data_IF_604451438742
#
_entry.id   IF_604451438742
#
_cell.length_a   1.000
_cell.length_b   1.000
_cell.length_c   1.000
_cell.angle_alpha   90.00
_cell.angle_beta   90.00
_cell.angle_gamma   90.00
#
_symmetry.space_group_name_H-M   'P 1'
#
loop_
_entity.id
_entity.type
_entity.pdbx_description
1 polymer ?
#
# COMPACT_ATOMS: atom_id res chain seq x y z
N UNK A 1 -0.94 -16.61 11.19
CA UNK A 1 -1.59 -16.94 10.25
C UNK A 1 -0.36 -16.38 9.01
N UNK A 2 0.27 -17.03 8.56
CA UNK A 2 1.05 -16.95 7.22
C UNK A 2 1.12 -17.05 5.92
N UNK A 3 -0.39 -17.02 5.46
CA UNK A 3 -0.50 -17.36 4.08
C UNK A 3 -0.52 -16.58 2.57
N UNK A 4 0.73 -15.71 2.82
CA UNK A 4 0.30 -15.02 1.77
C UNK A 4 2.01 -14.84 0.66
N UNK A 5 2.14 -15.36 0.75
CA UNK A 5 3.56 -15.95 0.33
C UNK A 5 3.86 -16.88 -0.84
N UNK A 6 2.23 -17.88 -0.53
CA UNK A 6 2.33 -18.57 -1.59
C UNK A 6 2.27 -18.33 -3.48
N UNK A 7 3.80 -18.17 -3.55
CA UNK A 7 4.49 -19.27 -4.78
C UNK A 7 4.87 -17.38 -5.42
N UNK A 8 6.15 -16.88 -5.22
CA UNK A 8 7.06 -15.79 -6.03
C UNK A 8 6.65 -15.87 -7.53
N UNK A 9 6.69 -17.13 -7.90
CA UNK A 9 7.03 -17.02 -9.48
C UNK A 9 5.62 -17.30 -10.09
N UNK A 10 4.27 -17.54 -9.81
CA UNK A 10 2.92 -17.61 -9.59
C UNK A 10 3.09 -15.93 -9.64
N UNK A 11 2.92 -14.97 -8.93
CA UNK A 11 2.91 -13.48 -8.81
C UNK A 11 3.45 -12.99 -9.61
N UNK A 12 4.94 -13.38 -10.13
CA UNK A 12 5.66 -12.90 -11.48
C UNK A 12 4.85 -12.95 -12.52
N UNK A 13 4.57 -14.28 -12.98
CA UNK A 13 3.71 -14.86 -14.21
C UNK A 13 2.29 -13.75 -13.96
N UNK A 14 1.85 -13.91 -13.12
CA UNK A 14 0.42 -12.53 -13.02
C UNK A 14 0.61 -11.24 -13.71
N UNK A 15 1.64 -10.58 -13.15
CA UNK A 15 2.68 -9.33 -13.44
C UNK A 15 2.58 -9.51 -14.56
N UNK A 16 3.55 -10.37 -15.44
CA UNK A 16 3.79 -10.35 -16.82
C UNK A 16 2.57 -10.76 -17.61
N UNK A 17 1.55 -11.68 -17.58
CA UNK A 17 0.15 -11.56 -18.50
C UNK A 17 -0.45 -10.63 -18.13
N UNK A 18 -0.46 -9.36 -17.08
CA UNK A 18 -0.99 -8.77 -17.14
C UNK A 18 -0.68 -7.55 -18.05
N UNK A 19 0.99 -7.27 -18.39
CA UNK A 19 1.77 -6.46 -18.94
C UNK A 19 0.98 -6.05 -20.75
N UNK A 20 0.75 -5.10 -21.08
CA UNK A 20 0.63 -5.06 -22.36
C UNK A 20 1.20 -5.27 -23.14
N UNK A 21 0.94 -5.64 -24.72
CA UNK A 21 1.85 -7.01 -25.47
C UNK A 21 3.35 -6.07 -26.11
N UNK A 22 2.71 -4.99 -26.10
CA UNK A 22 3.88 -3.90 -26.51
C UNK A 22 5.20 -3.74 -25.64
N UNK A 23 4.63 -3.91 -24.10
CA UNK A 23 5.74 -3.74 -23.39
C UNK A 23 6.64 -5.00 -22.97
N UNK A 24 5.78 -6.01 -23.21
CA UNK A 24 6.20 -7.56 -22.85
C UNK A 24 7.31 -7.61 -24.03
N UNK A 25 7.10 -7.53 -25.47
CA UNK A 25 8.12 -6.89 -26.63
C UNK A 25 9.46 -6.37 -25.94
N UNK A 26 8.78 -5.03 -25.95
CA UNK A 26 10.07 -4.21 -25.75
C UNK A 26 10.93 -4.31 -24.09
N UNK A 27 10.18 -5.24 -23.65
CA UNK A 27 11.18 -5.37 -22.17
C UNK A 27 12.05 -7.10 -22.76
N UNK A 28 11.36 -7.75 -23.30
CA UNK A 28 12.14 -9.08 -24.32
C UNK A 28 13.35 -8.42 -24.77
N UNK A 29 13.12 -7.43 -26.01
CA UNK A 29 14.51 -6.78 -26.48
C UNK A 29 15.71 -5.96 -25.68
N UNK A 30 14.56 -5.48 -24.55
CA UNK A 30 15.58 -4.65 -23.50
C UNK A 30 16.17 -5.26 -22.66
N UNK A 31 15.59 -7.19 -22.41
CA UNK A 31 16.86 -7.98 -21.41
C UNK A 31 17.65 -8.73 -22.23
N UNK A 32 17.68 -8.56 -23.68
CA UNK A 32 18.52 -9.30 -24.73
C UNK A 32 19.45 -8.68 -24.94
N UNK A 33 19.23 -7.31 -24.71
CA UNK A 33 20.37 -6.12 -24.87
C UNK A 33 20.99 -5.46 -24.04
N UNK A 34 20.93 -6.04 -22.70
CA UNK A 34 21.65 -5.35 -21.66
C UNK A 34 21.55 -6.25 -20.50
N UNK A 35 22.63 -6.14 -19.55
CA UNK A 35 23.16 -6.61 -18.32
C UNK A 35 21.77 -6.38 -17.26
N UNK A 36 21.30 -7.43 -17.13
CA UNK A 36 19.65 -6.94 -16.26
C UNK A 36 20.53 -7.77 -14.80
N UNK A 37 19.97 -6.08 -13.49
CA UNK A 37 19.87 -6.40 -11.92
C UNK A 37 18.61 -6.43 -11.65
N UNK A 38 18.44 -7.29 -10.51
CA UNK A 38 17.54 -7.09 -9.54
C UNK A 38 17.68 -6.12 -8.41
N UNK A 39 16.38 -6.06 -7.62
CA UNK A 39 16.83 -5.26 -6.71
C UNK A 39 17.25 -3.49 -6.54
N UNK A 40 17.56 -2.69 -7.87
CA UNK A 40 17.71 -1.27 -8.37
C UNK A 40 16.76 -1.25 -9.67
N UNK A 41 17.19 -0.22 -9.68
CA UNK A 41 16.88 0.57 -10.99
C UNK A 41 17.83 0.65 -12.02
N UNK A 42 19.01 1.29 -11.51
CA UNK A 42 20.18 0.80 -12.17
C UNK A 42 21.61 0.34 -11.31
N UNK A 43 22.55 -0.36 -11.80
CA UNK A 43 23.71 -0.11 -10.68
C UNK A 43 24.72 0.61 -11.18
N UNK A 44 26.09 0.59 -10.70
CA UNK A 44 27.37 1.32 -10.81
C UNK A 44 28.16 0.91 -11.88
N UNK A 45 27.61 -0.44 -12.32
CA UNK A 45 28.49 -1.03 -13.76
C UNK A 45 27.29 -0.94 -14.88
N UNK A 46 26.64 -0.13 -14.67
CA UNK A 46 26.05 -0.16 -16.18
C UNK A 46 25.02 -1.27 -16.28
N UNK A 47 24.61 -1.92 -15.43
CA UNK A 47 23.33 -2.74 -15.29
C UNK A 47 21.83 -1.98 -14.87
N UNK A 48 20.90 -2.26 -15.85
CA UNK A 48 19.79 -1.63 -15.50
C UNK A 48 18.21 -2.79 -15.45
N UNK A 49 17.26 -2.73 -14.35
CA UNK A 49 16.33 -3.43 -14.16
C UNK A 49 15.49 -3.75 -15.77
N UNK A 50 14.45 -4.91 -15.22
CA UNK A 50 13.91 -4.91 -16.85
C UNK A 50 13.25 -3.88 -17.18
N UNK A 51 12.19 -3.03 -15.80
CA UNK A 51 11.72 -2.31 -16.65
C UNK A 51 12.30 -1.07 -17.07
N UNK A 52 13.52 -0.67 -16.93
CA UNK A 52 14.02 0.44 -17.43
C UNK A 52 14.45 0.16 -18.95
N UNK A 53 15.11 -1.05 -19.24
CA UNK A 53 15.21 -2.24 -20.15
C UNK A 53 13.92 -1.75 -21.12
N UNK A 54 13.15 -2.12 -20.93
CA UNK A 54 11.43 -1.94 -21.39
C UNK A 54 11.50 -0.40 -22.04
N UNK A 55 11.23 0.24 -21.10
CA UNK A 55 11.07 1.65 -21.20
C UNK A 55 12.36 2.24 -22.10
N UNK A 56 13.41 1.81 -22.16
CA UNK A 56 14.55 2.39 -23.44
C UNK A 56 13.87 2.13 -24.67
N UNK A 57 13.61 0.91 -24.46
CA UNK A 57 12.82 0.36 -25.92
C UNK A 57 11.18 0.38 -26.67
N UNK A 58 10.97 0.87 -26.04
CA UNK A 58 9.27 2.02 -26.31
C UNK A 58 8.44 1.61 -25.18
N UNK A 59 8.60 0.89 -24.17
CA UNK A 59 7.66 0.19 -23.16
C UNK A 59 7.39 1.33 -22.29
N UNK A 60 6.93 2.36 -22.96
CA UNK A 60 6.35 3.97 -21.54
C UNK A 60 5.36 3.26 -20.84
N UNK A 61 4.76 2.46 -20.07
CA UNK A 61 4.06 2.01 -18.90
C UNK A 61 5.09 1.61 -17.36
N UNK A 62 4.56 2.49 -16.22
CA UNK A 62 5.68 2.05 -14.68
C UNK A 62 4.57 0.70 -14.53
N UNK A 63 4.88 -0.01 -14.20
CA UNK A 63 4.57 -1.36 -13.49
C UNK A 63 4.78 -1.17 -12.30
N UNK A 64 4.77 -0.85 -11.24
CA UNK A 64 5.02 -1.26 -9.88
C UNK A 64 4.49 -2.77 -9.22
N UNK A 65 3.84 -3.24 -10.14
CA UNK A 65 3.58 -4.78 -9.76
C UNK A 65 4.51 -5.42 -10.34
N UNK A 66 4.90 -5.52 -11.65
CA UNK A 66 6.03 -6.43 -12.22
C UNK A 66 7.70 -6.08 -11.01
N UNK A 67 7.60 -5.11 -10.72
CA UNK A 67 8.78 -4.26 -10.41
C UNK A 67 9.05 -5.31 -8.73
N UNK A 68 7.52 -5.50 -8.27
CA UNK A 68 7.57 -5.83 -6.95
C UNK A 68 7.91 -7.37 -6.98
N UNK A 69 7.06 -7.74 -8.11
CA UNK A 69 7.03 -9.24 -7.95
C UNK A 69 8.89 -9.96 -8.29
N UNK A 70 8.92 -9.12 -9.78
CA UNK A 70 10.64 -9.41 -9.85
C UNK A 70 11.44 -9.38 -8.78
N UNK A 71 11.52 -8.43 -8.02
CA UNK A 71 12.48 -8.36 -6.72
C UNK A 71 11.80 -9.74 -5.99
N UNK A 72 10.65 -9.80 -5.75
CA UNK A 72 10.07 -11.28 -4.99
C UNK A 72 10.71 -12.30 -5.56
N UNK A 73 10.10 -12.60 -6.40
CA UNK A 73 10.64 -13.71 -7.19
C UNK A 73 12.27 -13.95 -7.38
N UNK A 74 12.98 -13.53 -7.14
CA UNK A 74 14.46 -13.09 -7.11
C UNK A 74 15.13 -13.14 -5.75
N UNK A 75 14.48 -12.74 -4.50
CA UNK A 75 14.75 -12.68 -3.10
C UNK A 75 15.73 -11.57 -3.02
N UNK A 76 15.55 -10.70 -3.82
CA UNK A 76 16.58 -9.58 -4.06
C UNK A 76 16.47 -8.75 -2.68
N UNK A 77 17.68 -8.26 -1.66
CA UNK A 77 17.50 -7.84 -0.65
C UNK A 77 18.75 -6.37 -0.80
N UNK A 78 19.26 -6.68 -1.81
CA UNK A 78 20.04 -5.61 -2.05
C UNK A 78 20.49 -5.89 -3.75
N UNK A 79 20.80 -4.50 -4.55
CA UNK A 79 21.19 -4.92 -6.04
C UNK A 79 21.93 -5.55 -6.19
N UNK A 80 22.03 -6.77 -7.09
CA UNK A 80 22.90 -7.31 -7.48
C UNK A 80 22.58 -7.62 -9.41
N UNK A 81 23.59 -8.46 -9.88
CA UNK A 81 22.68 -8.86 -11.53
C UNK A 81 22.17 -9.58 -11.21
N UNK A 82 21.14 -9.93 -12.06
CA UNK A 82 20.41 -11.76 -12.03
C UNK A 82 21.17 -12.48 -12.18
N UNK A 83 20.78 -13.79 -11.92
CA UNK A 83 21.57 -15.25 -12.44
C UNK A 83 20.70 -15.01 -13.48
N UNK A 84 21.28 -16.02 -15.00
CA UNK A 84 20.95 -16.45 -15.76
C UNK A 84 19.77 -17.48 -15.70
N UNK A 85 19.56 -17.90 -14.91
CA UNK A 85 18.19 -19.04 -14.48
C UNK A 85 17.36 -17.60 -14.31
N UNK A 86 17.35 -16.61 -13.85
CA UNK A 86 16.16 -15.83 -13.41
C UNK A 86 15.86 -15.17 -14.69
N UNK A 87 17.13 -14.53 -15.36
CA UNK A 87 16.71 -13.98 -16.83
C UNK A 87 15.98 -14.93 -17.89
N UNK A 88 16.03 -16.07 -17.84
CA UNK A 88 15.91 -17.60 -18.76
C UNK A 88 14.00 -17.58 -18.23
N UNK A 89 14.20 -17.52 -17.34
CA UNK A 89 12.39 -17.20 -16.30
C UNK A 89 12.08 -16.71 -17.02
N UNK A 90 12.34 -15.44 -16.74
CA UNK A 90 11.65 -13.94 -17.28
C UNK A 90 11.15 -14.14 -18.65
N UNK A 91 12.48 -14.42 -19.64
CA UNK A 91 12.69 -14.53 -20.88
C UNK A 91 11.08 -15.68 -21.39
N UNK A 92 11.56 -16.34 -20.60
CA UNK A 92 10.09 -17.90 -21.09
C UNK A 92 8.93 -16.98 -20.28
N UNK A 93 8.73 -16.47 -19.50
CA UNK A 93 7.34 -15.58 -19.17
C UNK A 93 6.67 -14.97 -20.42
N UNK A 94 7.76 -13.54 -21.13
CA UNK A 94 7.44 -12.66 -21.71
C UNK A 94 7.09 -13.61 -23.20
N UNK A 95 7.43 -14.72 -23.47
CA UNK A 95 7.50 -14.70 -24.63
C UNK A 95 6.40 -16.05 -24.71
N UNK A 96 5.69 -16.44 -23.30
CA UNK A 96 4.77 -17.13 -23.57
C UNK A 96 3.47 -16.52 -23.28
N UNK A 97 3.33 -14.92 -22.44
CA UNK A 97 2.76 -14.14 -22.56
C UNK A 97 2.39 -13.35 -23.91
N UNK A 98 3.15 -13.44 -24.69
CA UNK A 98 3.29 -12.53 -26.69
C UNK A 98 2.55 -14.10 -26.47
N UNK A 99 2.71 -14.94 -27.10
CA UNK A 99 2.65 -16.23 -28.03
C UNK A 99 1.13 -16.97 -27.54
N UNK A 100 0.81 -16.92 -26.58
CA UNK A 100 -0.91 -16.69 -25.97
C UNK A 100 -1.35 -15.58 -25.66
N UNK A 101 -1.01 -14.61 -26.57
CA UNK A 101 -1.55 -13.52 -26.74
C UNK A 101 -2.68 -14.40 -27.90
N UNK A 102 -3.36 -14.91 -27.96
CA UNK A 102 -5.00 -14.80 -29.41
C UNK A 102 -4.83 -13.70 -30.09
N UNK A 103 -4.67 -13.56 -31.30
CA UNK A 103 -5.39 -12.17 -32.48
C UNK A 103 -6.68 -11.66 -31.93
N UNK A 104 -7.16 -11.84 -30.37
CA UNK A 104 -8.06 -11.20 -30.34
C UNK A 104 -8.39 -9.80 -31.00
N UNK A 105 -9.05 -9.87 -32.04
CA UNK A 105 -9.46 -9.12 -32.96
C UNK A 105 -9.42 -7.41 -32.39
N UNK A 106 -9.04 -6.44 -33.10
CA UNK A 106 -8.92 -5.19 -32.29
C UNK A 106 -10.68 -4.95 -32.26
N UNK A 107 -10.88 -4.77 -31.18
CA UNK A 107 -11.92 -4.46 -30.40
C UNK A 107 -11.86 -3.21 -30.80
N UNK A 108 -13.03 -2.56 -30.96
CA UNK A 108 -13.76 -1.11 -30.71
C UNK A 108 -12.69 0.01 -29.90
N UNK A 109 -12.23 1.01 -30.13
CA UNK A 109 -11.30 2.19 -29.34
C UNK A 109 -12.48 2.10 -27.93
N UNK A 110 -13.92 2.26 -28.10
CA UNK A 110 -14.55 1.95 -27.20
C UNK A 110 -14.12 1.11 -25.80
N UNK A 111 -14.00 -0.25 -26.51
CA UNK A 111 -13.41 -1.86 -25.63
C UNK A 111 -12.48 -1.26 -24.86
N UNK A 112 -11.50 -0.76 -25.52
CA UNK A 112 -10.31 -1.08 -25.40
C UNK A 112 -10.27 0.28 -23.78
N UNK A 113 -11.08 1.05 -24.17
CA UNK A 113 -11.02 2.19 -23.53
C UNK A 113 -12.25 1.79 -22.42
N UNK A 114 -13.10 1.10 -22.53
CA UNK A 114 -13.95 0.46 -21.09
C UNK A 114 -12.76 -0.30 -20.29
N UNK A 115 -12.27 -1.33 -20.96
CA UNK A 115 -11.24 -1.96 -20.01
C UNK A 115 -10.20 -1.58 -19.35
N UNK A 116 -9.55 -0.30 -20.00
CA UNK A 116 -8.65 0.53 -19.13
C UNK A 116 -9.23 1.61 -18.17
N UNK A 117 -10.80 1.50 -18.26
CA UNK A 117 -11.20 2.69 -17.15
C UNK A 117 -11.66 1.49 -16.30
N UNK A 118 -11.91 0.44 -16.39
CA UNK A 118 -12.38 -0.82 -15.34
C UNK A 118 -11.12 -1.19 -14.70
N UNK A 119 -10.13 -1.22 -15.07
CA UNK A 119 -8.76 -1.33 -14.20
C UNK A 119 -8.27 -0.22 -13.13
N UNK A 120 -8.82 0.91 -14.04
CA UNK A 120 -8.46 1.99 -13.05
C UNK A 120 -9.06 2.45 -12.49
N UNK A 121 -10.23 1.91 -12.02
CA UNK A 121 -11.67 1.78 -11.33
C UNK A 121 -10.78 0.58 -10.01
N UNK A 122 -10.65 -0.47 -10.87
CA UNK A 122 -10.16 -1.60 -9.57
C UNK A 122 -9.08 -1.09 -8.83
N UNK A 123 -7.84 -0.31 -9.52
CA UNK A 123 -6.81 -0.02 -8.79
C UNK A 123 -7.02 1.32 -7.89
N UNK A 124 -8.00 2.17 -7.96
CA UNK A 124 -8.37 3.05 -7.19
C UNK A 124 -9.18 2.53 -6.02
N UNK A 125 -9.94 1.51 -6.16
CA UNK A 125 -10.76 1.25 -5.14
C UNK A 125 -10.21 0.64 -4.11
N UNK A 126 -8.69 -0.57 -5.01
CA UNK A 126 -7.42 -0.49 -3.18
C UNK A 126 -7.09 0.29 -3.06
N UNK A 127 -6.60 1.03 -3.66
CA UNK A 127 -5.81 2.42 -2.95
C UNK A 127 -6.86 2.61 -1.70
N UNK A 128 -8.15 3.18 -2.34
CA UNK A 128 -9.11 3.65 -0.75
C UNK A 128 -9.22 2.45 0.18
N UNK A 129 -9.43 1.51 -0.52
CA UNK A 129 -9.12 0.37 0.87
C UNK A 129 -8.01 0.55 1.60
N UNK A 130 -6.86 0.26 1.48
CA UNK A 130 -5.49 1.13 1.55
C UNK A 130 -5.25 2.35 2.90
N UNK A 131 -5.90 3.17 2.04
CA UNK A 131 -5.89 4.58 2.59
C UNK A 131 -7.31 4.45 3.85
N UNK A 132 -7.83 4.16 3.67
CA UNK A 132 -9.30 3.87 4.78
C UNK A 132 -8.99 3.12 5.90
N UNK A 133 -8.04 1.70 5.52
CA UNK A 133 -6.70 0.88 6.59
C UNK A 133 -5.56 2.05 7.03
N UNK A 134 -4.93 2.88 6.77
CA UNK A 134 -4.12 3.81 7.23
C UNK A 134 -4.78 4.72 8.24
N UNK A 135 -4.24 4.48 9.03
CA UNK A 135 -5.00 5.66 10.26
C UNK A 135 -4.67 6.77 9.89
N UNK A 136 -5.39 8.01 10.23
CA UNK A 136 -4.82 8.91 9.93
C UNK A 136 -3.66 9.68 10.92
N UNK A 137 -2.68 10.18 10.58
CA UNK A 137 -1.15 10.44 11.45
C UNK A 137 -1.51 11.69 11.69
N UNK A 138 -2.27 11.51 13.42
CA UNK A 138 -2.43 12.00 14.26
C UNK A 138 -1.57 13.10 14.67
N UNK A 139 -0.23 12.93 14.04
CA UNK A 139 1.31 14.03 14.61
C UNK A 139 1.88 13.39 16.19
N UNK A 140 0.85 12.53 16.56
CA UNK A 140 1.34 12.25 18.05
C UNK A 140 2.85 11.30 18.20
N UNK A 141 3.26 11.33 19.13
CA UNK A 141 4.79 10.30 19.56
C UNK A 141 4.06 9.32 20.07
N UNK A 142 4.35 8.17 19.96
CA UNK A 142 4.17 6.39 20.41
C UNK A 142 4.58 6.45 22.25
N UNK A 143 3.68 7.25 22.95
CA UNK A 143 4.19 7.21 24.40
C UNK A 143 3.94 5.94 25.01
N UNK A 144 3.73 4.73 24.53
CA UNK A 144 3.35 3.42 25.44
C UNK A 144 4.27 2.99 26.32
N UNK A 145 5.69 3.71 26.13
CA UNK A 145 6.83 3.32 26.80
C UNK A 145 6.59 4.32 28.36
N UNK A 146 6.26 5.44 27.97
CA UNK A 146 6.20 6.24 29.23
C UNK A 146 4.86 6.29 30.11
N UNK A 147 3.73 5.56 29.46
CA UNK A 147 2.44 5.14 29.99
C UNK A 147 2.91 3.34 31.03
N UNK A 148 3.68 3.11 30.64
CA UNK A 148 3.89 1.65 31.23
C UNK A 148 4.01 1.34 32.36
N UNK A 149 5.02 2.74 32.78
CA UNK A 149 5.21 2.81 34.60
C UNK A 149 4.28 3.11 35.43
N UNK A 150 2.67 3.28 34.62
CA UNK A 150 1.92 4.16 36.15
C UNK A 150 1.24 2.71 36.21
N UNK A 151 0.89 2.51 37.27
CA UNK A 151 0.05 1.60 38.07
C UNK A 151 -1.48 1.93 37.39
N UNK A 152 -2.26 0.51 36.64
CA UNK A 152 -3.49 -0.21 36.17
C UNK A 152 -3.96 1.08 35.41
N UNK A 153 -2.59 1.91 34.58
CA UNK A 153 -3.28 2.69 33.28
C UNK A 153 -3.72 2.18 32.22
N UNK A 154 -3.34 0.43 31.91
CA UNK A 154 -4.17 -0.22 30.96
C UNK A 154 -5.60 -0.80 31.34
N UNK A 155 -6.14 -0.07 32.84
CA UNK A 155 -7.48 -1.26 33.39
C UNK A 155 -8.10 0.32 33.60
N UNK A 156 -7.80 1.46 33.31
CA UNK A 156 -8.11 2.70 33.10
C UNK A 156 -8.41 3.47 31.86
N UNK A 157 -9.07 2.49 31.13
CA UNK A 157 -9.58 2.75 29.37
C UNK A 157 -10.68 3.18 29.38
N UNK A 158 -11.25 5.21 29.40
CA UNK A 158 -12.64 5.44 29.12
C UNK A 158 -12.08 5.59 28.29
N UNK A 159 -10.80 6.35 27.78
CA UNK A 159 -10.55 7.13 26.37
C UNK A 159 -9.48 6.31 26.18
N UNK A 160 -9.23 5.71 24.59
CA UNK A 160 -7.85 5.26 24.12
C UNK A 160 -6.56 6.54 23.68
N UNK A 161 -7.18 7.77 23.53
CA UNK A 161 -6.08 9.10 23.37
C UNK A 161 -6.17 9.62 25.01
N UNK A 162 -5.46 10.58 24.76
CA UNK A 162 -4.93 12.06 25.39
C UNK A 162 -6.23 13.17 25.43
N UNK A 163 -6.64 13.11 24.43
CA UNK A 163 -7.09 14.27 24.36
C UNK A 163 -8.66 14.42 24.25
N UNK A 164 -9.03 12.54 23.75
CA UNK A 164 -10.49 12.44 24.50
C UNK A 164 -10.46 12.44 25.98
N UNK A 165 -9.40 11.76 26.66
CA UNK A 165 -9.48 11.35 28.30
C UNK A 165 -9.79 13.31 28.41
N UNK A 166 -8.95 14.02 28.08
CA UNK A 166 -8.70 15.29 28.65
C UNK A 166 -10.37 16.22 28.70
N UNK A 167 -11.21 15.82 27.39
CA UNK A 167 -12.29 16.66 26.92
C UNK A 167 -13.41 15.28 27.63
N UNK A 168 -13.36 14.43 27.92
CA UNK A 168 -14.12 13.51 29.08
C UNK A 168 -14.14 14.21 30.47
N UNK A 169 -13.03 14.31 30.91
CA UNK A 169 -12.75 15.47 32.39
C UNK A 169 -13.22 16.54 32.56
N UNK A 170 -13.06 17.63 31.16
CA UNK A 170 -13.93 18.58 31.10
C UNK A 170 -15.49 18.78 31.48
N UNK A 171 -15.44 17.28 30.61
CA UNK A 171 -17.28 17.35 30.84
C UNK A 171 -17.80 16.87 32.08
N UNK A 172 -16.79 16.13 32.39
CA UNK A 172 -17.10 15.17 34.32
C UNK A 172 -17.03 16.81 34.67
N UNK A 173 -15.91 17.59 34.69
CA UNK A 173 -16.26 18.91 35.30
C UNK A 173 -17.05 19.90 35.44
N UNK A 174 -17.76 19.75 34.09
CA UNK A 174 -18.84 20.85 33.70
C UNK A 174 -20.24 20.59 34.36
N UNK A 175 -20.15 18.52 34.58
CA UNK A 175 -21.33 18.37 35.12
C UNK A 175 -21.52 18.27 36.11
N UNK A 176 -20.64 18.60 37.19
CA UNK A 176 -20.14 18.03 38.55
C UNK A 176 -20.42 20.07 39.25
N UNK A 177 -20.40 20.72 38.41
CA UNK A 177 -20.38 22.09 38.49
C UNK A 177 -22.18 22.43 38.23
N UNK A 178 -22.32 21.71 37.58
CA UNK A 178 -23.96 22.06 37.18
C UNK A 178 -24.63 21.57 38.75
N UNK A 179 -24.06 20.25 38.82
CA UNK A 179 -24.80 19.59 40.39
C UNK A 179 -24.76 20.24 41.34
N UNK A 180 -23.59 20.46 41.52
CA UNK A 180 -23.31 21.97 43.05
C UNK A 180 -24.26 23.43 42.93
N UNK A 181 -24.41 23.72 41.28
CA UNK A 181 -25.19 24.75 41.26
C UNK A 181 -26.39 24.87 41.78
N UNK A 182 -27.43 23.64 41.30
CA UNK A 182 -28.32 22.73 41.80
C UNK A 182 -28.69 22.66 42.56
N UNK A 183 -27.68 21.88 43.46
CA UNK A 183 -27.64 21.38 45.39
C UNK A 183 -28.06 23.16 46.17
N UNK A 184 -26.90 24.01 45.58
CA UNK A 184 -27.08 25.04 46.04
C UNK A 184 -28.05 26.46 46.25
N UNK A 185 -28.80 25.96 44.66
CA UNK A 185 -30.32 26.69 44.93
C UNK A 185 -31.24 25.95 45.43
N UNK A 186 -31.23 24.60 45.37
CA UNK A 186 -32.66 23.97 46.82
C UNK A 186 -32.05 24.67 48.11
N UNK A 187 -31.01 24.95 48.02
CA UNK A 187 -30.73 25.68 49.83
C UNK A 187 -30.67 26.44 50.19
N UNK A 188 -31.14 27.16 49.07
CA UNK A 188 -31.60 28.82 49.61
C UNK A 188 -33.33 28.84 50.36
N UNK A 189 -33.09 28.90 52.13
CA UNK A 189 -34.35 29.10 52.73
C UNK A 189 -34.95 30.11 52.03
N UNK A 190 -36.07 30.26 51.71
CA UNK A 190 -36.67 30.86 51.24
C UNK A 190 -37.21 31.98 52.83
N UNK A 191 -35.89 32.94 52.41
CA UNK A 191 -35.76 34.32 53.87
C UNK A 191 -36.64 35.15 53.16
N UNK A 192 -37.69 35.46 54.18
CA UNK A 192 -38.56 36.52 53.93
C UNK A 192 -39.19 37.50 52.54
N UNK A 193 -40.10 37.37 52.32
CA UNK A 193 -41.25 38.40 52.18
C UNK A 193 -42.87 38.42 53.02
N UNK A 194 -42.45 38.16 54.37
CA UNK A 194 -44.21 38.62 54.99
C UNK A 194 -43.97 40.52 54.83
#
# INVERSE_FOLDING_TARGET
MRRRDRNPAERLRLAVDAMPPRVKEAMLRGVDANRIIVGAYVDRDGGICPMLAAHRNGGRVSLASFARAWDRYTGAKRPRPATRREVRTLRSLLLSGISGGDPAQPGSIAEAAARIRAERAAIAQREALIAHSMRPATGERHRASELRGRLRWSWMRPARHYEEYRDLLAAAGEQLAEQRAAELLEDRPAEHLA
#
